data_IF_841568350453
#
_entry.id   IF_841568350453
#
_cell.length_a   1.000
_cell.length_b   1.000
_cell.length_c   1.000
_cell.angle_alpha   90.00
_cell.angle_beta   90.00
_cell.angle_gamma   90.00
#
_symmetry.space_group_name_H-M   'P 1'
#
loop_
_entity.id
_entity.type
_entity.pdbx_description
1 polymer ?
#
# COMPACT_ATOMS: atom_id res chain seq x y z
N UNK A 1 -42.75 -1.22 -9.77
CA UNK A 1 -41.45 -1.65 -10.30
C UNK A 1 -40.80 -0.56 -10.01
N UNK A 2 -40.02 0.02 -8.74
CA UNK A 2 -39.10 0.91 -8.23
C UNK A 2 -37.85 0.50 -7.33
N UNK A 3 -37.95 -0.57 -7.30
CA UNK A 3 -36.92 -1.88 -6.20
C UNK A 3 -35.72 -1.63 -6.86
N UNK A 4 -35.21 -2.04 -7.85
CA UNK A 4 -34.20 -2.18 -8.43
C UNK A 4 -33.18 -1.62 -9.07
N UNK A 5 -33.93 -0.26 -8.69
CA UNK A 5 -32.45 1.17 -9.18
C UNK A 5 -31.79 0.72 -7.40
N UNK A 6 -32.82 0.75 -6.72
CA UNK A 6 -32.06 1.74 -5.54
C UNK A 6 -31.36 0.64 -4.75
N UNK A 7 -31.77 -0.99 -5.17
CA UNK A 7 -31.10 -1.76 -4.59
C UNK A 7 -29.59 -2.41 -5.58
N UNK A 8 -29.50 -1.46 -6.41
CA UNK A 8 -28.34 -0.84 -7.08
C UNK A 8 -27.09 -0.37 -7.09
N UNK A 9 -27.89 0.95 -7.13
CA UNK A 9 -27.02 1.79 -5.78
C UNK A 9 -26.65 1.77 -4.47
N UNK A 10 -27.70 0.84 -3.23
CA UNK A 10 -27.24 0.58 -2.41
C UNK A 10 -25.99 -0.44 -2.25
N UNK A 11 -25.89 -1.70 -3.44
CA UNK A 11 -25.00 -2.65 -3.24
C UNK A 11 -23.71 -1.84 -3.85
N UNK A 12 -23.68 -0.84 -4.83
CA UNK A 12 -22.32 -0.63 -5.16
C UNK A 12 -22.18 0.33 -4.36
N UNK A 13 -23.02 1.04 -3.52
CA UNK A 13 -22.17 1.85 -2.55
C UNK A 13 -21.78 1.00 -1.23
N UNK A 14 -22.47 0.07 -0.72
CA UNK A 14 -22.31 -1.14 0.05
C UNK A 14 -20.56 -1.54 -0.41
N UNK A 15 -20.25 -2.49 -1.75
CA UNK A 15 -19.39 -2.38 -2.15
C UNK A 15 -18.12 -1.17 -1.84
N UNK A 16 -18.63 -0.47 -2.67
CA UNK A 16 -17.61 0.96 -2.04
C UNK A 16 -16.72 1.17 -0.50
N UNK A 17 -18.05 0.90 0.48
CA UNK A 17 -17.32 0.95 1.87
C UNK A 17 -16.94 -0.24 2.42
N UNK A 18 -17.26 -1.25 2.00
CA UNK A 18 -16.74 -2.79 2.43
C UNK A 18 -14.76 -2.95 1.99
N UNK A 19 -14.74 -1.61 0.93
CA UNK A 19 -13.25 -1.58 0.39
C UNK A 19 -12.22 -0.97 1.20
N UNK A 20 -12.81 0.28 2.34
CA UNK A 20 -12.58 1.16 2.99
C UNK A 20 -11.91 0.50 4.54
N UNK A 21 -12.31 -1.06 4.73
CA UNK A 21 -10.79 -1.41 5.75
C UNK A 21 -9.54 -1.80 6.16
N UNK A 22 -8.81 -0.73 6.39
CA UNK A 22 -7.57 -1.15 6.56
C UNK A 22 -7.01 -2.53 7.37
N UNK A 23 -6.77 -3.06 6.80
CA UNK A 23 -6.66 -4.32 7.69
C UNK A 23 -5.21 -4.09 8.77
N UNK A 24 -6.02 -4.75 10.03
CA UNK A 24 -4.53 -4.51 11.19
C UNK A 24 -3.17 -4.57 10.67
N UNK A 25 -3.05 -5.89 9.89
CA UNK A 25 -1.43 -5.50 9.10
C UNK A 25 -0.75 -4.61 8.79
N UNK A 26 -1.83 -3.62 8.09
CA UNK A 26 -1.33 -2.39 7.34
C UNK A 26 0.08 -1.27 8.33
N UNK A 27 -1.16 -1.76 9.74
CA UNK A 27 -0.02 -0.88 10.38
C UNK A 27 0.98 -1.54 11.06
N UNK A 28 0.80 -2.75 11.32
CA UNK A 28 2.58 -3.47 11.32
C UNK A 28 3.32 -3.60 10.56
N UNK A 29 3.20 -3.46 9.22
CA UNK A 29 3.84 -3.29 8.19
C UNK A 29 4.61 -1.84 8.22
N UNK A 30 3.44 -0.96 8.24
CA UNK A 30 3.90 0.08 8.51
C UNK A 30 4.66 0.73 10.23
N UNK A 31 5.05 0.21 10.82
CA UNK A 31 5.56 0.37 12.39
C UNK A 31 6.68 -0.53 11.75
N UNK A 32 6.67 -1.68 11.32
CA UNK A 32 8.17 -2.18 10.68
C UNK A 32 8.52 -1.61 9.42
N UNK A 33 8.52 -1.04 8.33
CA UNK A 33 8.83 0.03 7.68
C UNK A 33 9.70 1.09 8.30
N UNK A 34 9.23 1.40 9.07
CA UNK A 34 9.86 2.55 9.84
C UNK A 34 10.97 2.48 10.49
N UNK A 35 10.37 1.46 11.66
CA UNK A 35 11.81 0.37 12.44
C UNK A 35 13.16 0.31 11.77
N UNK A 36 12.79 -0.31 10.17
CA UNK A 36 13.75 -0.91 9.31
C UNK A 36 14.12 0.30 8.00
N UNK A 37 13.63 1.53 8.21
CA UNK A 37 13.81 2.91 7.48
C UNK A 37 15.62 3.19 6.59
N UNK A 38 16.06 2.97 7.77
CA UNK A 38 17.71 3.39 7.42
C UNK A 38 18.13 1.78 6.72
N UNK A 39 17.70 0.76 6.62
CA UNK A 39 18.24 -0.46 6.14
C UNK A 39 17.49 -0.13 4.56
N UNK A 40 16.21 0.17 4.33
CA UNK A 40 14.99 0.61 3.16
C UNK A 40 16.10 1.40 2.29
N UNK A 41 16.16 2.86 2.99
CA UNK A 41 17.20 3.83 2.23
C UNK A 41 18.48 3.15 1.56
N UNK A 42 19.08 2.59 2.58
CA UNK A 42 20.64 2.06 1.86
C UNK A 42 20.19 0.84 0.83
N UNK A 43 19.05 0.39 1.02
CA UNK A 43 18.92 -1.14 -0.15
C UNK A 43 18.12 -0.31 -1.22
N UNK A 44 16.91 0.54 -1.35
CA UNK A 44 15.84 1.05 -2.13
C UNK A 44 16.43 2.68 -2.27
N UNK A 45 17.53 2.93 -1.97
CA UNK A 45 17.50 4.81 -2.46
C UNK A 45 17.01 5.22 -3.46
N UNK A 46 16.05 6.73 -3.25
CA UNK A 46 15.04 7.00 -3.71
C UNK A 46 14.17 6.43 -4.96
N UNK A 47 13.55 5.20 -4.30
CA UNK A 47 12.93 4.72 -4.65
C UNK A 47 11.21 4.24 -3.59
N UNK A 48 10.16 4.10 -4.38
CA UNK A 48 9.09 3.65 -3.56
C UNK A 48 9.35 2.47 -3.32
N UNK A 49 8.81 2.02 -1.93
CA UNK A 49 9.14 0.80 -1.52
C UNK A 49 7.56 0.13 -0.93
N UNK A 50 7.48 -0.83 -1.88
CA UNK A 50 5.55 -1.81 -1.20
C UNK A 50 6.25 -2.96 0.23
N UNK A 51 5.74 -2.47 1.25
CA UNK A 51 6.15 -3.23 2.26
C UNK A 51 4.66 -4.01 2.56
N UNK A 52 4.67 -5.78 2.79
CA UNK A 52 3.98 -6.48 3.38
C UNK A 52 4.20 -7.62 4.13
N UNK A 53 3.22 -8.34 5.22
CA UNK A 53 4.28 -9.01 6.12
C UNK A 53 5.33 -8.49 6.36
N UNK A 54 6.09 -7.44 6.84
CA UNK A 54 6.83 -7.19 7.28
C UNK A 54 8.08 -7.66 6.03
N UNK A 55 7.93 -7.46 5.04
CA UNK A 55 8.45 -7.76 3.63
C UNK A 55 8.78 -6.74 2.85
N UNK A 56 9.62 -6.52 1.91
CA UNK A 56 9.38 -5.70 0.77
C UNK A 56 9.01 -6.58 0.00
N UNK A 57 7.72 -6.43 -0.85
CA UNK A 57 7.19 -6.79 -2.07
C UNK A 57 6.96 -6.71 -3.55
N UNK A 58 7.85 -5.44 -3.45
CA UNK A 58 7.73 -4.47 -4.45
C UNK A 58 8.60 -3.04 -4.31
N UNK A 59 9.94 -2.99 -5.27
CA UNK A 59 10.48 -1.02 -5.24
C UNK A 59 10.34 -0.75 -6.25
N UNK A 60 9.73 0.40 -6.51
CA UNK A 60 10.59 1.34 -8.02
C UNK A 60 10.56 2.58 -8.03
N UNK A 61 10.79 3.51 -8.90
CA UNK A 61 10.84 5.09 -9.13
C UNK A 61 9.14 5.27 -9.27
N UNK A 62 8.21 4.79 -9.45
CA UNK A 62 7.08 4.78 -9.63
C UNK A 62 5.97 4.63 -8.57
N UNK A 63 5.39 5.34 -7.88
CA UNK A 63 4.38 4.66 -6.54
C UNK A 63 3.47 3.76 -7.06
N UNK A 64 2.63 4.14 -8.63
CA UNK A 64 1.64 3.35 -8.78
C UNK A 64 1.92 2.27 -9.81
N UNK A 65 3.13 1.82 -10.21
CA UNK A 65 3.85 0.63 -10.52
C UNK A 65 4.01 0.11 -9.51
N UNK A 66 4.24 0.26 -8.75
CA UNK A 66 4.89 -0.21 -7.26
C UNK A 66 3.34 -0.57 -6.59
N UNK A 67 2.55 0.52 -6.52
CA UNK A 67 1.11 -0.31 -5.70
C UNK A 67 0.82 -1.44 -6.57
N UNK A 68 0.46 -1.10 -7.88
CA UNK A 68 -0.03 -2.16 -8.71
C UNK A 68 0.75 -3.81 -8.46
N UNK A 69 2.15 -3.71 -8.96
CA UNK A 69 2.91 -4.95 -8.68
C UNK A 69 2.94 -5.70 -7.26
N UNK A 70 2.61 -4.68 -5.70
CA UNK A 70 2.60 -5.14 -4.72
C UNK A 70 1.26 -6.11 -5.16
N UNK A 71 0.04 -5.21 -5.37
CA UNK A 71 -0.97 -5.85 -5.31
C UNK A 71 -1.14 -7.25 -5.87
N UNK A 72 -0.70 -7.37 -7.30
CA UNK A 72 -0.54 -8.10 -7.83
C UNK A 72 0.00 -9.13 -7.23
N UNK A 73 1.19 -9.28 -6.55
CA UNK A 73 2.20 -9.99 -5.58
C UNK A 73 1.24 -10.50 -4.57
N UNK A 74 0.78 -10.01 -3.75
CA UNK A 74 0.04 -10.12 -2.70
C UNK A 74 -1.52 -10.45 -2.42
N UNK A 75 -2.22 -10.47 -3.83
CA UNK A 75 -3.59 -10.49 -3.87
C UNK A 75 -4.41 -9.31 -2.58
N UNK A 76 -3.87 -8.35 -2.54
CA UNK A 76 -4.56 -7.53 -1.45
C UNK A 76 -4.33 -6.46 -2.08
N UNK A 77 -5.90 -5.35 -1.69
CA UNK A 77 -6.05 -4.15 -2.29
C UNK A 77 -4.98 -3.11 -1.81
N UNK A 78 -4.32 -2.04 -2.86
CA UNK A 78 -4.03 -1.25 -3.18
C UNK A 78 -3.44 -0.49 -1.33
N UNK A 79 -4.85 -0.34 -0.86
CA UNK A 79 -4.85 0.39 0.48
C UNK A 79 -4.31 -0.34 1.68
N UNK A 80 -4.19 -1.41 1.42
CA UNK A 80 -3.99 -2.59 2.46
C UNK A 80 -2.51 -3.14 2.61
N UNK A 81 -1.62 -2.23 1.61
CA UNK A 81 -0.23 -2.28 1.72
C UNK A 81 0.22 -1.18 1.65
N UNK A 82 1.59 -1.04 2.39
CA UNK A 82 2.20 -0.18 3.03
C UNK A 82 3.34 0.48 1.76
N UNK A 83 3.38 1.54 1.56
CA UNK A 83 4.37 2.21 0.22
C UNK A 83 4.44 3.67 0.93
N UNK A 84 6.11 3.57 1.25
CA UNK A 84 7.02 4.69 1.76
C UNK A 84 8.18 4.74 0.47
N UNK A 85 8.59 5.95 1.03
CA UNK A 85 9.60 6.33 -0.24
C UNK A 85 10.65 6.47 0.63
N UNK A 86 12.21 5.99 -0.03
CA UNK A 86 12.43 5.48 0.94
C UNK A 86 13.88 6.66 0.21
N UNK A 87 13.66 8.07 1.23
CA UNK A 87 14.72 8.85 0.84
C UNK A 87 15.79 8.83 1.28
N UNK A 88 17.22 8.73 0.23
CA UNK A 88 18.54 9.37 0.59
C UNK A 88 18.54 10.56 0.84
N UNK A 89 18.86 10.99 2.55
CA UNK A 89 19.16 12.50 2.64
C UNK A 89 20.80 12.22 2.23
N UNK A 90 20.75 12.97 0.97
CA UNK A 90 22.00 13.53 0.62
C UNK A 90 22.86 14.72 1.79
N UNK A 91 23.25 13.88 2.48
CA UNK A 91 23.86 15.17 3.47
C UNK A 91 24.73 15.64 3.05
N UNK A 92 24.19 17.24 3.10
CA UNK A 92 24.83 18.41 2.68
C UNK A 92 26.07 18.43 3.64
N UNK A 93 27.41 17.82 3.54
CA UNK A 93 28.73 18.01 4.08
C UNK A 93 29.25 19.36 3.60
#
# INVERSE_FOLDING_TARGET
MKQDTFDLVRNRSLNMVAHLEIDAQFWDDQDWALQHYAELTTKHSNQWVAVYNQQVVASGPAPEQVRTQAADKTGRARENIVVIFAEAGDQIF
#
